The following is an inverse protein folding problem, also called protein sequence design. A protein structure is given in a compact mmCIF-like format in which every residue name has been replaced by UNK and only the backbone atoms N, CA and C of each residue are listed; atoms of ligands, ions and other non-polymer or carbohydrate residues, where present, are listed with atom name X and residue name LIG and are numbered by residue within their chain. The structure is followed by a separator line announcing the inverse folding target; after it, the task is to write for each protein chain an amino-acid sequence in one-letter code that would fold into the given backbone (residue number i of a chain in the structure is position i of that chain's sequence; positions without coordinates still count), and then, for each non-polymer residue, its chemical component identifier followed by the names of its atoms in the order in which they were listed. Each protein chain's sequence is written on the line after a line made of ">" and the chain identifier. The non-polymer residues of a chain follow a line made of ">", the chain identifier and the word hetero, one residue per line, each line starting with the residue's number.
data_IF_576573888738
#
_entry.id   IF_576573888738
#
_cell.length_a   1.000
_cell.length_b   1.000
_cell.length_c   1.000
_cell.angle_alpha   90.00
_cell.angle_beta   90.00
_cell.angle_gamma   90.00
#
_symmetry.space_group_name_H-M   'P 1'
#
loop_
_entity.id
_entity.type
_entity.pdbx_description
1 polymer ?
#
# COMPACT_ATOMS: atom_id res chain seq x y z
N UNK A 1 12.13 -14.33 -12.70
CA UNK A 1 11.32 -13.75 -11.82
C UNK A 1 10.09 -14.00 -11.48
N UNK A 2 9.31 -13.98 -10.25
CA UNK A 2 7.90 -14.92 -9.97
C UNK A 2 7.37 -13.09 -10.17
N UNK A 3 5.92 -13.58 -10.57
CA UNK A 3 5.22 -12.43 -11.05
C UNK A 3 3.99 -13.01 -10.04
N UNK A 4 2.95 -11.91 -9.12
CA UNK A 4 2.14 -11.81 -8.30
C UNK A 4 1.51 -10.48 -8.63
N UNK A 5 0.39 -11.01 -8.58
CA UNK A 5 -1.00 -9.90 -8.69
C UNK A 5 -1.27 -9.83 -7.24
N UNK A 6 -1.42 -8.64 -6.80
CA UNK A 6 -2.19 -8.47 -5.20
C UNK A 6 -3.34 -7.39 -5.39
N UNK A 7 -4.29 -7.92 -4.92
CA UNK A 7 -5.76 -6.97 -4.67
C UNK A 7 -5.40 -6.82 -3.32
N UNK A 8 -5.87 -5.24 -3.78
CA UNK A 8 -6.23 -4.71 -2.05
C UNK A 8 -7.55 -4.09 -1.41
N UNK A 9 -8.12 -3.81 -0.90
CA UNK A 9 -8.97 -3.28 0.16
C UNK A 9 -9.32 -2.90 1.67
N UNK A 10 -9.25 -1.75 2.06
CA UNK A 10 -9.45 -1.22 3.22
C UNK A 10 -10.95 -0.56 3.16
N UNK A 11 -11.50 -0.02 4.15
CA UNK A 11 -12.40 0.69 4.84
C UNK A 11 -12.40 0.86 6.18
N UNK A 12 -13.59 1.76 6.37
CA UNK A 12 -13.71 2.00 8.05
C UNK A 12 -15.11 2.58 8.26
N UNK A 13 -15.24 2.17 9.32
CA UNK A 13 -16.77 2.66 9.65
C UNK A 13 -16.68 3.73 10.69
N UNK A 14 -17.39 5.07 9.74
CA UNK A 14 -17.06 6.39 10.33
C UNK A 14 -15.23 6.30 10.35
N UNK A 15 -15.13 7.78 9.98
CA UNK A 15 -13.64 8.45 9.78
C UNK A 15 -13.44 9.36 10.46
N UNK A 16 -12.86 9.25 11.78
CA UNK A 16 -12.46 7.97 12.18
C UNK A 16 -13.15 7.23 12.89
N UNK A 17 -13.19 5.69 12.93
CA UNK A 17 -13.76 4.54 13.57
C UNK A 17 -13.18 3.59 13.49
N UNK A 18 -13.60 1.90 13.30
CA UNK A 18 -13.74 1.12 13.45
C UNK A 18 -12.96 0.83 11.80
N UNK A 19 -11.81 0.31 11.65
CA UNK A 19 -11.46 -0.11 9.95
C UNK A 19 -11.09 -1.72 9.93
N UNK A 20 -11.27 -2.18 8.45
CA UNK A 20 -10.08 -3.18 8.38
C UNK A 20 -9.63 -3.27 6.72
N UNK A 21 -8.77 -3.83 6.49
CA UNK A 21 -8.38 -4.71 5.29
C UNK A 21 -8.01 -5.87 4.64
N UNK A 22 -8.65 -5.65 3.53
CA UNK A 22 -8.07 -7.34 2.99
C UNK A 22 -6.58 -6.87 2.08
N UNK A 23 -6.35 -8.30 2.05
CA UNK A 23 -5.35 -8.44 0.45
C UNK A 23 -5.44 -9.81 -0.17
N UNK A 24 -5.15 -9.63 -1.08
CA UNK A 24 -5.01 -11.23 -2.08
C UNK A 24 -3.85 -10.96 -3.12
N UNK A 25 -3.21 -12.28 -2.77
CA UNK A 25 -2.12 -12.52 -3.26
C UNK A 25 -2.12 -13.50 -4.43
N UNK A 26 -2.31 -13.79 -5.59
CA UNK A 26 -1.99 -14.75 -6.22
C UNK A 26 -0.55 -14.64 -7.42
N UNK A 27 -0.17 -15.86 -7.51
CA UNK A 27 1.12 -16.17 -7.75
C UNK A 27 0.68 -16.46 -9.64
N UNK A 28 1.28 -15.85 -10.24
CA UNK A 28 0.92 -15.97 -12.10
C UNK A 28 1.35 -17.30 -12.61
N UNK A 29 0.48 -18.10 -13.00
CA UNK A 29 1.11 -19.56 -13.61
C UNK A 29 0.86 -20.64 -12.91
N UNK A 30 0.18 -20.24 -11.10
CA UNK A 30 -0.25 -21.00 -10.26
C UNK A 30 -1.37 -21.06 -9.99
N UNK A 31 -1.95 -21.95 -9.18
CA UNK A 31 -3.23 -21.79 -8.41
C UNK A 31 -2.72 -21.32 -7.00
N UNK A 32 -1.63 -20.92 -6.99
CA UNK A 32 -1.46 -20.58 -5.24
C UNK A 32 -1.89 -19.09 -5.13
N UNK A 33 -2.58 -19.04 -4.28
CA UNK A 33 -3.22 -17.62 -3.69
C UNK A 33 -2.96 -17.78 -1.91
N UNK A 34 -2.87 -16.21 -1.75
CA UNK A 34 -2.58 -16.27 -0.23
C UNK A 34 -3.73 -15.03 0.43
N UNK A 35 -4.84 -15.12 1.23
CA UNK A 35 -5.49 -14.23 1.34
C UNK A 35 -5.04 -13.55 2.99
N UNK A 36 -5.02 -11.86 3.17
CA UNK A 36 -4.39 -11.39 4.86
C UNK A 36 -5.50 -10.72 4.85
N UNK A 37 -6.09 -10.41 6.31
CA UNK A 37 -7.17 -9.43 7.05
C UNK A 37 -5.99 -9.09 7.90
N UNK A 38 -6.29 -8.02 8.53
CA UNK A 38 -6.25 -7.04 9.83
C UNK A 38 -7.15 -5.52 10.08
N UNK A 39 -7.31 -5.19 10.71
CA UNK A 39 -7.99 -3.79 11.24
C UNK A 39 -7.13 -3.15 12.53
N UNK A 40 -8.05 -2.65 12.67
CA UNK A 40 -8.09 -1.34 13.72
C UNK A 40 -9.16 -1.16 14.51
N UNK A 41 -9.05 -0.51 15.74
CA UNK A 41 -10.65 -0.44 16.55
C UNK A 41 -10.86 1.42 16.41
N UNK A 42 -9.69 1.80 15.83
CA UNK A 42 -9.72 3.48 16.15
C UNK A 42 -8.47 3.92 14.98
N UNK A 43 -9.35 4.16 13.44
CA UNK A 43 -8.57 4.78 12.32
C UNK A 43 -9.10 5.05 11.39
N UNK A 44 -8.91 5.14 9.93
CA UNK A 44 -9.50 5.87 9.30
C UNK A 44 -9.34 5.45 7.63
N UNK A 45 -10.22 5.17 6.76
CA UNK A 45 -10.21 5.01 5.44
C UNK A 45 -8.72 4.89 4.91
N UNK A 46 -7.84 6.05 4.79
CA UNK A 46 -6.53 5.95 4.12
C UNK A 46 -5.29 4.89 5.01
N UNK A 47 -5.55 5.52 6.06
CA UNK A 47 -4.48 3.85 6.88
C UNK A 47 -4.93 2.77 6.39
N UNK A 48 -6.37 2.33 6.54
CA UNK A 48 -6.78 0.90 5.87
C UNK A 48 -5.97 0.35 4.56
N UNK A 49 -6.74 1.53 3.82
CA UNK A 49 -5.91 1.46 2.44
C UNK A 49 -4.84 1.01 2.32
N UNK A 50 -3.84 2.03 3.37
CA UNK A 50 -2.49 1.74 3.43
C UNK A 50 -1.70 0.27 4.10
N UNK A 51 -2.35 0.38 4.86
CA UNK A 51 -2.32 -1.46 5.50
C UNK A 51 -1.95 -2.23 5.10
N UNK A 52 -3.29 -2.48 4.09
CA UNK A 52 -3.67 -3.44 3.03
C UNK A 52 -2.37 -3.72 2.23
N UNK A 53 -2.18 -2.59 1.27
CA UNK A 53 -0.78 -2.36 0.74
C UNK A 53 0.48 -2.81 1.53
N UNK A 54 1.01 -2.35 2.16
CA UNK A 54 1.94 -2.67 3.28
C UNK A 54 2.10 -3.99 3.91
N UNK A 55 0.64 -4.95 4.25
CA UNK A 55 0.55 -6.41 4.33
C UNK A 55 0.41 -7.09 3.52
N UNK A 56 0.48 -7.24 2.13
CA UNK A 56 0.79 -7.48 1.35
C UNK A 56 2.04 -7.70 0.18
N UNK A 57 2.58 -6.53 0.34
CA UNK A 57 4.26 -6.78 0.10
C UNK A 57 5.37 -7.22 1.43
N UNK A 58 4.85 -6.73 2.59
CA UNK A 58 5.07 -7.67 3.63
C UNK A 58 5.45 -9.11 3.59
N UNK A 59 4.57 -9.41 2.76
CA UNK A 59 4.57 -11.29 3.01
C UNK A 59 5.29 -12.09 1.55
N UNK A 60 5.59 -11.19 0.96
CA UNK A 60 6.65 -11.39 -0.53
C UNK A 60 7.78 -11.78 0.52
N UNK A 61 8.52 -12.71 -0.31
CA UNK A 61 9.65 -13.46 0.99
C UNK A 61 10.93 -13.60 -0.22
N UNK A 62 10.63 -12.79 -1.21
CA UNK A 62 11.49 -12.47 -2.61
C UNK A 62 11.36 -11.78 -3.38
N UNK A 63 12.17 -10.85 -4.14
CA UNK A 63 12.32 -10.17 -5.51
C UNK A 63 10.78 -10.80 -6.03
N UNK A 64 9.76 -9.70 -6.68
CA UNK A 64 8.88 -10.10 -7.57
C UNK A 64 8.44 -8.84 -8.47
N UNK A 65 7.92 -9.22 -9.44
CA UNK A 65 7.60 -8.31 -10.30
C UNK A 65 5.93 -8.13 -9.98
N UNK A 66 5.39 -7.20 -9.52
CA UNK A 66 4.28 -7.10 -8.72
C UNK A 66 3.35 -6.19 -9.50
N UNK A 67 2.00 -6.70 -9.63
CA UNK A 67 1.11 -5.79 -9.91
C UNK A 67 -0.19 -5.51 -9.19
N UNK A 68 -0.37 -4.28 -8.72
CA UNK A 68 -0.93 -4.03 -7.43
C UNK A 68 -2.54 -3.15 -7.95
N UNK A 69 -3.27 -3.71 -7.46
CA UNK A 69 -4.71 -3.43 -7.83
C UNK A 69 -5.63 -2.61 -6.68
N UNK A 70 -6.08 -1.81 -6.41
CA UNK A 70 -6.78 -0.67 -5.52
C UNK A 70 -7.56 0.10 -5.95
N UNK A 71 -8.60 0.10 -5.30
CA UNK A 71 -9.51 1.53 -5.58
C UNK A 71 -9.27 2.79 -4.97
N UNK A 72 -7.66 2.71 -4.11
CA UNK A 72 -7.46 3.67 -3.45
C UNK A 72 -7.45 4.97 -4.16
N UNK A 73 -7.66 6.17 -4.56
CA UNK A 73 -7.51 6.98 -5.17
C UNK A 73 -5.86 7.90 -4.29
N UNK A 74 -6.08 8.08 -3.08
CA UNK A 74 -4.93 8.49 -2.00
C UNK A 74 -3.91 7.69 -2.37
N UNK A 75 -3.75 6.11 -2.39
CA UNK A 75 -2.53 5.34 -2.53
C UNK A 75 -2.41 5.58 -4.20
N UNK A 76 -3.05 5.38 -4.75
CA UNK A 76 -2.69 5.76 -6.13
C UNK A 76 -1.97 7.28 -6.78
N UNK A 77 -2.29 8.39 -6.13
CA UNK A 77 -2.14 9.65 -6.46
C UNK A 77 -0.67 9.62 -5.87
N UNK A 78 -0.71 9.43 -4.37
CA UNK A 78 0.53 9.67 -3.58
C UNK A 78 1.50 9.10 -4.61
N UNK A 79 1.52 7.89 -5.12
CA UNK A 79 2.91 6.90 -6.09
C UNK A 79 2.89 7.87 -7.20
N UNK A 80 1.71 7.83 -8.06
CA UNK A 80 1.29 7.93 -9.80
C UNK A 80 2.01 9.76 -9.62
N UNK A 81 1.33 10.85 -8.96
CA UNK A 81 1.59 12.11 -8.79
C UNK A 81 2.99 12.41 -8.51
N UNK A 82 3.60 11.84 -8.11
CA UNK A 82 5.07 12.33 -7.54
C UNK A 82 5.04 12.61 -6.10
N UNK A 83 4.06 12.54 -5.15
CA UNK A 83 3.79 13.14 -3.67
C UNK A 83 4.57 12.74 -3.12
N UNK A 84 5.02 11.25 -2.93
CA UNK A 84 5.62 10.34 -2.31
C UNK A 84 6.98 10.87 -2.05
N UNK A 85 7.60 10.89 -3.73
CA UNK A 85 8.95 11.37 -3.80
C UNK A 85 9.22 12.70 -3.45
N UNK A 86 8.17 13.72 -3.39
CA UNK A 86 8.17 15.18 -2.88
C UNK A 86 8.22 15.04 -1.10
N UNK A 87 7.62 14.32 -0.32
CA UNK A 87 6.91 14.29 0.57
C UNK A 87 8.96 13.79 0.92
N UNK A 88 9.34 13.07 0.63
CA UNK A 88 11.04 12.11 0.79
C UNK A 88 11.60 13.43 1.12
N UNK A 89 11.82 13.86 -0.49
CA UNK A 89 12.74 15.37 -0.28
C UNK A 89 12.63 16.78 0.63
N UNK A 90 11.35 16.96 1.43
CA UNK A 90 10.85 17.48 1.73
C UNK A 90 10.74 17.66 3.39
N UNK A 91 11.72 16.15 3.65
CA UNK A 91 11.67 15.65 5.39
C UNK A 91 9.86 15.26 5.67
N UNK A 92 9.30 14.84 4.92
CA UNK A 92 8.05 14.72 5.51
C UNK A 92 7.22 15.90 5.83
N UNK A 93 7.44 17.18 5.24
CA UNK A 93 6.77 18.38 5.35
C UNK A 93 5.84 18.57 3.86
N UNK A 94 4.67 19.12 4.23
CA UNK A 94 4.09 19.41 3.23
C UNK A 94 4.63 20.49 2.61
N UNK A 95 3.56 21.17 1.56
CA UNK A 95 4.32 22.80 1.29
C UNK A 95 3.85 23.57 2.49
N UNK A 96 2.75 23.10 2.98
CA UNK A 96 1.93 24.17 3.43
C UNK A 96 2.45 24.51 5.07
N UNK A 97 3.86 23.38 4.92
CA UNK A 97 4.54 23.28 6.47
C UNK A 97 4.16 22.48 7.80
N UNK A 98 2.98 22.21 7.28
CA UNK A 98 2.08 21.02 8.19
C UNK A 98 2.76 19.51 8.06
N UNK A 99 2.84 18.34 9.06
CA UNK A 99 3.51 17.16 8.80
C UNK A 99 2.61 16.45 7.84
N UNK A 100 3.09 15.66 7.07
CA UNK A 100 2.22 14.81 6.26
C UNK A 100 1.62 13.39 7.04
N UNK A 101 0.23 13.62 6.58
CA UNK A 101 -0.64 12.52 7.17
C UNK A 101 -0.09 11.03 7.20
N UNK A 102 -0.25 10.12 8.18
CA UNK A 102 0.23 8.75 8.09
C UNK A 102 1.52 8.40 7.69
N UNK A 103 2.27 9.65 8.12
CA UNK A 103 3.95 9.60 7.78
C UNK A 103 4.58 7.76 8.07
N UNK A 104 3.88 7.14 9.47
CA UNK A 104 4.48 5.84 9.90
C UNK A 104 4.27 5.02 8.29
N UNK A 105 2.94 5.02 8.18
CA UNK A 105 2.40 3.93 7.24
C UNK A 105 3.78 4.35 5.61
N UNK A 106 3.70 5.66 5.12
CA UNK A 106 4.23 5.63 3.92
C UNK A 106 6.05 5.67 4.18
N UNK A 107 6.32 5.25 5.13
CA UNK A 107 7.90 5.27 5.86
C UNK A 107 8.15 3.45 5.57
N UNK A 108 7.14 2.78 6.25
CA UNK A 108 7.05 1.23 5.88
C UNK A 108 6.70 0.67 4.82
N UNK A 109 6.01 1.63 4.13
CA UNK A 109 6.10 1.45 2.32
C UNK A 109 7.17 1.26 1.45
N UNK A 110 7.84 2.88 2.30
CA UNK A 110 9.16 2.89 0.98
C UNK A 110 9.95 1.50 0.64
N UNK A 111 10.52 1.32 2.25
CA UNK A 111 11.64 -0.24 2.43
C UNK A 111 11.16 -1.34 1.21
N UNK A 112 9.29 -1.76 1.63
CA UNK A 112 9.35 -2.67 0.79
C UNK A 112 9.03 -2.94 -0.66
N UNK A 113 9.00 -1.48 -0.96
CA UNK A 113 8.85 -0.85 -2.99
C UNK A 113 10.42 -1.30 -3.49
N UNK A 114 11.65 -1.05 -2.29
CA UNK A 114 13.07 -1.20 -2.89
C UNK A 114 13.54 -2.53 -2.75
N UNK A 115 13.19 -3.08 -1.49
CA UNK A 115 13.66 -4.41 -1.12
C UNK A 115 12.86 -5.85 -2.01
N UNK A 116 11.77 -5.90 -2.00
CA UNK A 116 10.82 -6.96 -2.17
C UNK A 116 10.71 -6.79 -3.80
N UNK A 117 11.31 -5.56 -4.74
CA UNK A 117 10.85 -5.41 -6.23
C UNK A 117 11.85 -5.03 -6.87
N UNK A 118 11.85 -5.79 -8.00
CA UNK A 118 13.16 -5.57 -8.60
C UNK A 118 12.66 -4.30 -9.87
N UNK A 119 11.44 -4.28 -9.86
CA UNK A 119 10.77 -3.03 -10.80
C UNK A 119 9.92 -2.62 -10.13
N UNK A 120 9.89 -1.48 -9.82
CA UNK A 120 8.46 -0.90 -9.59
C UNK A 120 7.34 -1.48 -9.76
N UNK A 121 6.39 -1.38 -8.51
CA UNK A 121 5.11 -2.09 -8.46
C UNK A 121 4.23 -0.90 -9.14
N UNK A 122 3.97 -1.67 -10.35
CA UNK A 122 2.89 -1.46 -11.14
C UNK A 122 1.10 -0.93 -10.07
N UNK A 123 0.94 0.05 -10.24
CA UNK A 123 -0.44 0.69 -9.33
C UNK A 123 -1.64 0.40 -10.38
N UNK A 124 -2.18 -0.48 -10.32
CA UNK A 124 -3.70 -0.44 -11.42
C UNK A 124 -4.88 -0.01 -10.59
N UNK A 125 -5.04 0.79 -10.89
CA UNK A 125 -6.98 1.68 -9.92
C UNK A 125 -7.94 0.56 -10.49
N UNK A 126 -8.79 0.08 -9.76
CA UNK A 126 -9.75 -1.10 -9.86
C UNK A 126 -10.94 0.05 -10.30
#
# INVERSE_FOLDING_TARGET
>A
MKKVIIYTDGSCLGNPGRGGWAAILCLVGSTARRELVGGARLTTNNRMELGGVIAALSALREACEVDLYTDSKYVCDAVEKGWLAGWQKRNWIKSDKKPVLNVDLWKQLLPLSLIHISEPTRLRRI
#
